data_IF_710091953348
#
_entry.id   IF_710091953348
#
_cell.length_a   1.000
_cell.length_b   1.000
_cell.length_c   1.000
_cell.angle_alpha   90.00
_cell.angle_beta   90.00
_cell.angle_gamma   90.00
#
_symmetry.space_group_name_H-M   'P 1'
#
loop_
_entity.id
_entity.type
_entity.pdbx_description
1 polymer ?
#
# COMPACT_ATOMS: atom_id res chain seq x y z
N UNK A 1 -12.81 17.31 22.11
CA UNK A 1 -11.19 16.59 21.62
C UNK A 1 -11.47 15.21 21.27
N UNK A 2 -10.93 15.24 20.20
CA UNK A 2 -10.92 13.60 19.12
C UNK A 2 -9.87 12.60 20.06
N UNK A 3 -11.23 11.82 19.99
CA UNK A 3 -10.34 10.75 20.47
C UNK A 3 -9.60 9.94 19.18
N UNK A 4 -8.19 9.55 18.92
CA UNK A 4 -7.90 8.95 18.22
C UNK A 4 -7.87 7.57 18.57
N UNK A 5 -8.35 6.94 17.68
CA UNK A 5 -7.99 5.32 18.66
C UNK A 5 -7.05 4.55 17.15
N UNK A 6 -6.30 4.06 17.55
CA UNK A 6 -5.02 3.19 17.19
C UNK A 6 -5.47 1.93 17.11
N UNK A 7 -5.65 1.40 15.68
CA UNK A 7 -5.93 -0.01 15.56
C UNK A 7 -4.87 -0.73 14.45
N UNK A 8 -4.42 -2.26 15.15
CA UNK A 8 -3.34 -2.33 14.50
C UNK A 8 -4.03 -3.68 13.21
N UNK A 9 -3.21 -4.04 12.26
CA UNK A 9 -3.69 -5.37 11.01
C UNK A 9 -1.82 -6.14 11.28
N UNK A 10 -1.99 -7.16 11.03
CA UNK A 10 -1.32 -8.24 11.42
C UNK A 10 -1.25 -8.90 9.88
N UNK A 11 -0.17 -9.42 9.27
CA UNK A 11 0.16 -10.42 7.96
C UNK A 11 0.92 -10.75 7.93
N UNK A 12 1.63 -11.18 6.52
CA UNK A 12 2.94 -11.52 5.93
C UNK A 12 3.78 -10.98 5.43
N UNK A 13 4.87 -10.53 5.92
CA UNK A 13 5.83 -9.98 5.01
C UNK A 13 6.82 -10.64 4.09
N UNK A 14 6.59 -10.61 2.98
CA UNK A 14 7.45 -11.46 2.17
C UNK A 14 8.44 -11.15 1.16
N UNK A 15 9.10 -11.70 0.59
CA UNK A 15 10.21 -11.18 -0.61
C UNK A 15 9.95 -12.56 -1.43
N UNK A 16 9.18 -11.86 -2.72
CA UNK A 16 8.50 -12.92 -3.57
C UNK A 16 9.74 -13.59 -4.80
N UNK A 17 10.93 -12.70 -4.97
CA UNK A 17 11.94 -12.48 -5.95
C UNK A 17 11.24 -11.58 -6.73
N UNK A 18 10.48 -11.08 -6.81
CA UNK A 18 9.83 -10.00 -7.86
C UNK A 18 9.36 -8.66 -6.96
N UNK A 19 9.07 -8.65 -5.68
CA UNK A 19 8.68 -7.37 -5.34
C UNK A 19 9.15 -7.81 -3.85
N UNK A 20 8.62 -6.96 -2.30
CA UNK A 20 8.33 -7.16 -1.37
C UNK A 20 6.76 -6.75 -1.27
N UNK A 21 5.99 -8.22 -0.91
CA UNK A 21 4.85 -8.07 -0.22
C UNK A 21 4.30 -7.97 1.35
N UNK A 22 3.40 -7.50 1.37
CA UNK A 22 2.83 -7.26 2.92
C UNK A 22 1.56 -8.06 2.68
N UNK A 23 1.13 -9.14 2.79
CA UNK A 23 0.10 -10.02 2.60
C UNK A 23 -0.70 -9.41 4.07
N UNK A 24 -1.90 -8.94 4.43
CA UNK A 24 -2.92 -8.95 5.37
C UNK A 24 -3.56 -9.77 5.42
N UNK A 25 -3.15 -10.17 6.60
CA UNK A 25 -4.12 -11.30 7.67
C UNK A 25 -5.88 -10.98 7.44
N UNK A 26 -6.48 -11.70 6.36
CA UNK A 26 -7.65 -11.64 6.31
C UNK A 26 -8.73 -11.68 6.95
N UNK A 27 -8.57 -12.79 8.21
CA UNK A 27 -9.08 -13.06 9.64
C UNK A 27 -9.31 -11.64 10.30
N UNK A 28 -10.76 -11.49 10.67
CA UNK A 28 -10.61 -10.50 11.63
C UNK A 28 -10.74 -9.06 11.29
N UNK A 29 -9.58 -8.05 11.83
CA UNK A 29 -10.36 -6.26 11.67
C UNK A 29 -9.81 -6.25 10.28
N UNK A 30 -9.70 -5.42 9.55
CA UNK A 30 -9.61 -5.01 8.29
C UNK A 30 -9.25 -3.56 7.77
N UNK A 31 -8.93 -3.12 6.99
CA UNK A 31 -8.78 -1.49 6.62
C UNK A 31 -9.94 -1.72 5.27
N UNK A 32 -10.47 -0.71 5.52
CA UNK A 32 -11.20 -0.60 3.77
C UNK A 32 -10.85 0.72 3.51
N UNK A 33 -11.27 1.08 1.91
CA UNK A 33 -10.45 2.36 0.98
C UNK A 33 -12.10 2.19 0.65
N UNK A 34 -12.58 3.56 0.68
CA UNK A 34 -14.12 3.66 0.08
C UNK A 34 -14.08 5.22 -0.07
N UNK A 35 -15.61 5.91 -0.98
CA UNK A 35 -15.74 7.15 -1.65
C UNK A 35 -14.72 7.25 -2.43
N UNK A 36 -14.53 8.63 -2.73
CA UNK A 36 -13.73 8.86 -4.40
C UNK A 36 -14.42 8.23 -5.36
N UNK A 37 -13.95 7.99 -6.12
CA UNK A 37 -13.90 7.39 -7.38
C UNK A 37 -14.77 5.89 -7.29
N UNK A 38 -14.74 5.29 -5.78
CA UNK A 38 -14.92 4.07 -5.70
C UNK A 38 -16.62 3.76 -5.37
N UNK A 39 -17.08 2.62 -6.15
CA UNK A 39 -18.29 2.68 -6.21
C UNK A 39 -18.63 1.59 -5.33
N UNK A 40 -17.76 0.56 -4.60
CA UNK A 40 -17.70 -0.25 -3.57
C UNK A 40 -16.64 0.03 -2.51
N UNK A 41 -17.12 -0.93 -0.78
CA UNK A 41 -15.94 -1.15 -0.39
C UNK A 41 -14.86 -1.98 -0.58
N UNK A 42 -13.09 -1.55 -1.02
CA UNK A 42 -12.63 -2.38 -1.06
C UNK A 42 -11.88 -2.52 -0.10
N UNK A 43 -11.81 -3.94 0.20
CA UNK A 43 -10.77 -4.23 1.44
C UNK A 43 -9.11 -4.40 1.25
N UNK A 44 -8.31 -3.98 1.86
CA UNK A 44 -7.43 -3.89 1.71
C UNK A 44 -7.00 -5.50 2.20
N UNK A 45 -5.88 -6.00 0.99
CA UNK A 45 -5.36 -7.38 0.85
C UNK A 45 -3.95 -7.18 0.75
N UNK A 46 -3.00 -5.92 0.36
CA UNK A 46 -1.78 -6.23 -0.41
C UNK A 46 -0.76 -4.91 -0.10
N UNK A 47 -0.11 -4.58 0.62
CA UNK A 47 0.70 -3.64 0.54
C UNK A 47 1.76 -3.92 -0.08
N UNK A 48 2.24 -2.93 -1.46
CA UNK A 48 3.70 -3.25 -2.30
C UNK A 48 4.80 -1.97 -2.26
N UNK A 49 5.30 -2.05 -1.93
CA UNK A 49 6.50 -0.88 -1.71
C UNK A 49 7.19 -1.34 -3.32
N UNK A 50 7.39 -0.30 -3.98
CA UNK A 50 8.10 -0.16 -5.15
C UNK A 50 9.58 0.59 -5.41
N UNK A 51 10.89 0.65 -5.54
CA UNK A 51 11.92 1.35 -5.03
C UNK A 51 13.11 0.97 -5.98
N UNK A 52 13.87 1.95 -6.79
CA UNK A 52 15.16 1.73 -7.03
C UNK A 52 15.96 2.16 -6.64
N UNK A 53 18.02 1.38 -6.99
CA UNK A 53 18.33 1.84 -6.61
C UNK A 53 19.25 3.41 -6.71
N UNK A 54 18.31 4.26 -7.72
CA UNK A 54 18.17 5.62 -8.01
C UNK A 54 17.68 6.26 -8.07
N UNK A 55 17.92 7.63 -7.38
CA UNK A 55 17.03 8.89 -7.16
C UNK A 55 15.60 9.06 -8.42
N UNK A 56 14.93 9.30 -8.06
CA UNK A 56 13.69 9.35 -9.07
C UNK A 56 13.37 8.75 -9.96
N UNK A 57 13.61 7.24 -10.13
CA UNK A 57 13.54 5.95 -10.85
C UNK A 57 13.23 4.98 -10.08
N UNK A 58 12.55 4.95 -8.83
CA UNK A 58 11.53 3.93 -8.33
C UNK A 58 10.39 3.78 -7.91
N UNK A 59 9.41 5.38 -8.55
CA UNK A 59 8.29 5.07 -8.41
C UNK A 59 7.45 4.44 -10.18
N UNK A 60 6.43 3.96 -10.56
CA UNK A 60 6.06 3.32 -11.16
C UNK A 60 4.91 4.02 -12.03
N UNK A 61 4.21 5.19 -11.54
CA UNK A 61 3.98 6.60 -12.10
C UNK A 61 4.90 7.92 -12.01
N UNK A 62 4.59 8.98 -12.88
CA UNK A 62 5.12 9.92 -12.69
C UNK A 62 4.00 10.83 -12.79
N UNK A 63 4.43 11.98 -12.34
CA UNK A 63 4.12 13.15 -12.48
C UNK A 63 4.67 14.13 -13.16
N UNK A 64 4.03 14.82 -14.14
CA UNK A 64 5.11 15.76 -15.68
C UNK A 64 6.23 15.31 -16.00
N UNK A 65 6.31 14.48 -15.88
CA UNK A 65 7.62 13.14 -16.07
C UNK A 65 8.17 12.90 -14.71
N UNK A 66 8.19 13.57 -14.35
CA UNK A 66 8.94 13.02 -12.98
C UNK A 66 9.13 12.24 -11.83
N UNK A 67 9.76 11.05 -12.15
CA UNK A 67 9.74 9.90 -11.42
C UNK A 67 10.23 10.09 -9.44
N UNK A 68 9.83 9.45 -8.58
CA UNK A 68 9.66 9.82 -7.38
C UNK A 68 10.97 8.24 -6.72
N UNK A 69 11.19 8.51 -5.66
CA UNK A 69 12.67 7.92 -5.39
C UNK A 69 11.58 6.11 -5.27
N UNK A 70 10.09 5.90 -4.92
CA UNK A 70 9.47 5.01 -3.96
C UNK A 70 8.21 5.24 -4.79
N UNK A 71 7.33 4.14 -4.69
CA UNK A 71 6.09 4.62 -4.81
C UNK A 71 5.37 3.03 -3.56
N UNK A 72 4.11 3.43 -3.48
CA UNK A 72 3.30 2.19 -2.37
C UNK A 72 2.42 1.60 -3.21
N UNK A 73 1.95 0.71 -3.71
CA UNK A 73 0.84 0.29 -4.15
C UNK A 73 -0.05 -0.32 -3.06
N UNK A 74 -0.94 0.14 -2.77
CA UNK A 74 -2.26 -0.70 -1.93
C UNK A 74 -3.46 -1.13 -2.77
N UNK A 75 -2.85 -2.68 -2.78
CA UNK A 75 -3.99 -3.69 -3.38
C UNK A 75 -5.25 -4.04 -2.64
#
# INVERSE_FOLDING_TARGET
MWNIVFRQISGLFQNNKKDLTFLVNGQGLGVNISSGPLLYRCRLYQIKPHFARENQSGSEHTIDGRGFDGEVNIV
#
